data_IF_764234725560
#
_entry.id   IF_764234725560
#
_cell.length_a   1.000
_cell.length_b   1.000
_cell.length_c   1.000
_cell.angle_alpha   90.00
_cell.angle_beta   90.00
_cell.angle_gamma   90.00
#
_symmetry.space_group_name_H-M   'P 1'
#
loop_
_entity.id
_entity.type
_entity.pdbx_description
1 polymer ?
#
# COMPACT_ATOMS: atom_id res chain seq x y z
N UNK A 1 34.14 -20.78 -23.20
CA UNK A 1 32.69 -20.96 -23.01
C UNK A 1 31.99 -20.70 -21.46
N UNK A 2 32.76 -21.05 -20.61
CA UNK A 2 32.33 -21.46 -19.02
C UNK A 2 32.44 -19.90 -17.91
N UNK A 3 33.42 -18.73 -18.42
CA UNK A 3 32.83 -17.33 -17.93
C UNK A 3 31.91 -16.17 -18.12
N UNK A 4 31.81 -16.47 -19.50
CA UNK A 4 30.61 -15.75 -20.14
C UNK A 4 29.15 -16.72 -19.25
N UNK A 5 28.92 -17.23 -19.48
CA UNK A 5 27.79 -18.11 -18.42
C UNK A 5 27.51 -17.70 -17.31
N UNK A 6 28.61 -17.51 -16.43
CA UNK A 6 28.19 -16.85 -14.96
C UNK A 6 27.91 -15.54 -15.08
N UNK A 7 28.28 -14.41 -16.36
CA UNK A 7 28.37 -12.88 -15.99
C UNK A 7 27.35 -12.98 -16.82
N UNK A 8 26.29 -13.51 -17.55
CA UNK A 8 25.08 -13.74 -18.19
C UNK A 8 23.99 -13.76 -16.48
N UNK A 9 24.30 -15.08 -15.76
CA UNK A 9 23.48 -14.85 -14.34
C UNK A 9 23.49 -13.96 -13.73
N UNK A 10 24.65 -13.52 -13.50
CA UNK A 10 24.95 -12.11 -12.23
C UNK A 10 24.09 -11.01 -13.28
N UNK A 11 23.84 -11.14 -14.61
CA UNK A 11 23.24 -9.78 -15.47
C UNK A 11 21.63 -9.91 -15.43
N UNK A 12 20.67 -11.31 -15.09
CA UNK A 12 19.55 -11.28 -15.14
C UNK A 12 19.38 -11.63 -13.11
N UNK A 13 20.06 -11.76 -12.39
CA UNK A 13 19.90 -11.28 -10.63
C UNK A 13 20.00 -10.09 -10.85
N UNK A 14 20.23 -9.06 -11.51
CA UNK A 14 20.45 -7.57 -11.34
C UNK A 14 19.34 -6.72 -12.13
N UNK A 15 18.28 -7.71 -12.39
CA UNK A 15 16.81 -7.23 -13.46
C UNK A 15 15.92 -7.46 -12.57
N UNK A 16 15.95 -8.10 -10.98
CA UNK A 16 15.20 -7.93 -9.84
C UNK A 16 15.29 -6.62 -9.62
N UNK A 17 15.52 -5.20 -10.15
CA UNK A 17 15.56 -3.40 -9.83
C UNK A 17 14.41 -3.68 -9.30
N UNK A 18 13.93 -3.47 -7.97
CA UNK A 18 13.64 -2.28 -6.91
C UNK A 18 12.61 -1.80 -7.41
N UNK A 19 11.38 -1.68 -8.74
CA UNK A 19 10.58 -0.85 -8.66
C UNK A 19 9.70 -0.48 -7.48
N UNK A 20 9.54 0.33 -7.08
CA UNK A 20 8.60 0.78 -6.16
C UNK A 20 7.42 0.74 -7.21
N UNK A 21 6.33 0.06 -6.62
CA UNK A 21 4.99 -0.17 -7.43
C UNK A 21 4.49 1.45 -7.55
N UNK A 22 4.03 1.82 -8.62
CA UNK A 22 3.32 2.65 -8.62
C UNK A 22 1.86 2.77 -7.73
N UNK A 23 1.49 3.76 -7.01
CA UNK A 23 -0.18 3.57 -6.89
C UNK A 23 -0.68 4.89 -7.09
N UNK A 24 -2.37 4.79 -6.87
CA UNK A 24 -3.00 6.22 -7.25
C UNK A 24 -3.05 6.38 -5.44
N UNK A 25 -2.72 7.65 -5.32
CA UNK A 25 -3.26 8.04 -3.69
C UNK A 25 -4.55 8.78 -4.00
N UNK A 26 -6.00 8.41 -3.30
CA UNK A 26 -6.98 8.81 -3.37
C UNK A 26 -7.58 9.51 -1.83
N UNK A 27 -8.02 10.20 -1.67
CA UNK A 27 -8.39 10.59 -0.36
C UNK A 27 -9.94 10.32 0.07
N UNK A 28 -9.91 9.62 1.39
CA UNK A 28 -11.15 9.03 1.79
C UNK A 28 -12.37 10.62 1.81
N UNK A 29 -11.82 11.33 1.74
CA UNK A 29 -12.64 12.34 2.23
C UNK A 29 -12.47 13.90 0.96
N UNK A 30 -13.61 14.62 0.81
CA UNK A 30 -13.27 15.94 0.27
C UNK A 30 -12.04 16.80 0.94
N UNK A 31 -11.20 16.95 0.14
CA UNK A 31 -9.81 18.46 0.65
C UNK A 31 -11.15 19.62 1.64
N UNK A 32 -10.63 19.81 2.81
CA UNK A 32 -11.34 21.24 3.00
C UNK A 32 -10.68 22.38 2.92
N UNK A 33 -10.80 23.46 2.23
CA UNK A 33 -9.89 24.59 2.39
C UNK A 33 -9.48 25.12 3.33
N UNK A 34 -7.88 25.58 3.37
CA UNK A 34 -7.64 26.05 4.90
C UNK A 34 -7.58 25.05 6.11
N UNK A 35 -7.87 23.88 5.84
CA UNK A 35 -7.40 22.89 7.15
C UNK A 35 -6.20 22.37 7.17
N UNK A 36 -5.59 22.80 8.75
CA UNK A 36 -4.42 22.77 8.58
C UNK A 36 -4.23 20.76 9.19
N UNK A 37 -5.08 20.23 8.77
CA UNK A 37 -5.29 18.80 9.03
C UNK A 37 -4.17 18.01 8.75
N UNK A 38 -3.46 17.58 9.99
CA UNK A 38 -2.46 16.60 10.50
C UNK A 38 -2.46 14.96 10.46
N UNK A 39 -3.69 15.15 9.86
CA UNK A 39 -4.05 13.58 10.09
C UNK A 39 -5.45 12.90 8.79
N UNK A 40 -5.20 13.69 7.78
CA UNK A 40 -6.17 13.17 6.39
C UNK A 40 -6.03 11.78 6.15
N UNK A 41 -7.01 11.15 6.12
CA UNK A 41 -7.03 9.89 6.18
C UNK A 41 -6.87 9.03 4.08
N UNK A 42 -6.56 8.49 3.78
CA UNK A 42 -6.39 8.10 2.17
C UNK A 42 -5.88 6.53 2.07
N UNK A 43 -6.31 6.35 1.10
CA UNK A 43 -5.80 4.89 0.85
C UNK A 43 -5.20 5.29 -0.67
N UNK A 44 -4.21 4.24 -1.03
CA UNK A 44 -3.18 3.65 -1.89
C UNK A 44 -3.41 2.66 -2.56
N UNK A 45 -3.61 2.53 -3.82
CA UNK A 45 -4.14 1.82 -4.67
C UNK A 45 -3.11 0.89 -5.75
N UNK A 46 -2.68 0.02 -5.58
CA UNK A 46 -1.84 -0.70 -6.60
C UNK A 46 -2.64 -1.93 -7.37
N UNK A 47 -2.14 -1.96 -8.66
CA UNK A 47 -2.95 -2.98 -9.77
C UNK A 47 -1.92 -3.85 -9.63
N UNK A 48 -2.30 -5.05 -10.11
CA UNK A 48 -1.35 -5.71 -10.34
C UNK A 48 -1.59 -6.08 -11.83
N UNK A 49 -0.42 -6.43 -12.46
CA UNK A 49 -0.53 -6.77 -14.12
C UNK A 49 -1.67 -7.36 -14.97
N UNK A 50 -2.14 -8.30 -14.10
CA UNK A 50 -3.07 -9.17 -14.75
C UNK A 50 -4.55 -9.39 -13.08
N UNK A 51 -5.46 -8.36 -13.55
CA UNK A 51 -6.24 -8.06 -12.61
C UNK A 51 -7.47 -9.37 -13.17
N UNK A 52 -8.00 -10.51 -11.31
CA UNK A 52 -8.62 -11.60 -11.19
C UNK A 52 -9.85 -10.85 -10.91
N UNK A 53 -9.98 -9.24 -10.83
CA UNK A 53 -11.54 -8.55 -10.28
C UNK A 53 -11.91 -8.30 -8.58
N UNK A 54 -10.70 -9.36 -8.03
CA UNK A 54 -10.59 -9.15 -6.24
C UNK A 54 -9.95 -7.48 -6.02
N UNK A 55 -10.06 -7.41 -5.08
CA UNK A 55 -9.63 -6.70 -3.99
C UNK A 55 -9.20 -6.97 -3.06
N UNK A 56 -8.26 -6.54 -1.87
CA UNK A 56 -7.92 -6.08 -0.46
C UNK A 56 -7.80 -5.02 0.06
N UNK A 57 -8.42 -4.90 0.86
CA UNK A 57 -7.55 -3.58 2.35
C UNK A 57 -7.12 -3.64 3.01
N UNK A 58 -5.99 -3.31 3.11
CA UNK A 58 -4.65 -4.05 4.01
C UNK A 58 -4.70 -2.71 4.95
N UNK A 59 -5.10 -3.00 6.19
CA UNK A 59 -4.61 -1.99 7.51
C UNK A 59 -3.34 -1.91 8.33
N UNK A 60 -2.62 -1.19 8.07
CA UNK A 60 -1.58 -1.33 9.00
C UNK A 60 -1.61 -1.20 10.49
N UNK A 61 -0.72 -1.99 11.17
CA UNK A 61 -0.99 -2.03 12.80
C UNK A 61 -0.06 -0.47 13.27
N UNK A 62 0.04 -0.62 14.05
CA UNK A 62 0.79 0.22 15.36
C UNK A 62 0.21 0.57 16.57
N UNK A 63 -1.42 -0.19 16.87
CA UNK A 63 -1.66 -0.26 17.88
C UNK A 63 -2.79 0.81 18.43
N UNK A 64 -2.81 1.45 17.21
CA UNK A 64 -3.62 2.85 17.32
C UNK A 64 -2.54 4.23 18.09
N UNK A 65 -1.31 3.87 18.38
CA UNK A 65 -0.53 5.03 18.89
C UNK A 65 0.20 5.40 17.26
N UNK A 66 0.34 4.78 16.21
CA UNK A 66 1.17 5.00 14.66
C UNK A 66 0.67 4.12 13.69
N UNK A 67 1.13 4.29 12.53
CA UNK A 67 0.72 3.25 11.45
C UNK A 67 2.20 3.09 10.81
N UNK A 68 2.24 1.54 10.93
CA UNK A 68 3.65 0.67 10.30
C UNK A 68 3.30 0.47 8.79
N UNK A 69 2.64 1.93 8.42
CA UNK A 69 2.71 1.91 6.49
C UNK A 69 3.79 0.86 5.81
N UNK A 70 5.53 1.21 6.12
CA UNK A 70 6.14 0.34 5.17
C UNK A 70 5.92 -1.99 5.52
N UNK A 71 5.95 -1.55 6.50
CA UNK A 71 6.26 -3.43 6.55
C UNK A 71 5.23 -4.32 6.50
N UNK A 72 4.05 -3.14 7.35
CA UNK A 72 2.40 -3.73 7.66
C UNK A 72 1.60 -3.48 6.45
N UNK A 73 1.75 -2.23 6.24
CA UNK A 73 0.95 -1.79 4.45
C UNK A 73 1.76 -2.57 3.21
N UNK A 74 2.39 -1.90 3.03
CA UNK A 74 3.55 -2.00 1.66
C UNK A 74 3.75 -3.25 1.62
N UNK A 75 4.44 -3.59 1.89
CA UNK A 75 5.19 -5.11 2.11
C UNK A 75 4.13 -6.20 2.12
N UNK A 76 3.04 -5.82 1.77
CA UNK A 76 2.29 -7.11 1.64
C UNK A 76 1.46 -6.86 -0.02
N UNK A 77 1.70 -5.38 -0.43
CA UNK A 77 1.78 -5.52 -1.88
C UNK A 77 1.50 -6.23 -3.07
N UNK A 78 2.96 -6.80 -2.95
CA UNK A 78 3.62 -7.42 -3.95
C UNK A 78 2.63 -8.87 -4.07
N UNK A 79 2.30 -9.57 -2.87
CA UNK A 79 2.03 -10.64 -2.50
C UNK A 79 0.97 -10.55 -3.14
N UNK A 80 -0.11 -9.68 -2.80
CA UNK A 80 -1.68 -9.63 -3.32
C UNK A 80 -1.79 -9.43 -4.67
N UNK A 81 -0.49 -8.54 -5.23
CA UNK A 81 -1.04 -8.47 -6.42
C UNK A 81 -0.30 -9.49 -7.96
N UNK A 82 0.76 -9.80 -7.31
CA UNK A 82 1.20 -11.67 -7.80
C UNK A 82 -0.07 -12.19 -8.09
N UNK A 83 -0.84 -12.53 -6.77
CA UNK A 83 -2.09 -13.46 -7.23
C UNK A 83 -3.30 -12.89 -7.61
N UNK A 84 -3.03 -11.92 -8.74
CA UNK A 84 -3.93 -11.17 -9.09
C UNK A 84 -4.66 -9.75 -8.68
N UNK A 85 -4.93 -10.01 -7.19
CA UNK A 85 -5.24 -8.53 -6.64
C UNK A 85 -5.52 -7.78 -6.52
N UNK A 86 -6.50 -6.19 -6.81
CA UNK A 86 -6.05 -4.59 -6.36
C UNK A 86 -5.60 -4.81 -4.93
N UNK A 87 -4.37 -4.83 -4.54
CA UNK A 87 -4.18 -3.95 -3.06
C UNK A 87 -4.14 -2.61 -2.46
N UNK A 88 -4.85 -2.51 -1.94
CA UNK A 88 -5.13 -1.01 -1.25
C UNK A 88 -4.63 -0.77 0.10
N UNK A 89 -3.37 0.07 0.27
CA UNK A 89 -2.96 0.21 1.37
C UNK A 89 -4.28 1.65 2.35
N UNK A 90 -4.70 1.09 3.47
CA UNK A 90 -5.18 2.59 4.02
C UNK A 90 -4.77 2.89 5.27
N UNK A 91 -4.17 4.56 5.10
CA UNK A 91 -3.96 5.62 5.74
C UNK A 91 -5.49 5.67 6.40
N UNK A 92 -5.61 4.97 7.63
CA UNK A 92 -6.60 5.92 8.93
C UNK A 92 -6.14 6.59 9.61
N UNK A 93 -7.33 7.37 10.39
CA UNK A 93 -6.96 8.21 11.29
C UNK A 93 -6.81 7.77 12.71
N UNK A 94 -5.56 8.10 13.52
CA UNK A 94 -5.48 7.30 14.51
C UNK A 94 -6.88 7.92 15.95
N UNK A 95 -6.95 6.99 17.14
CA UNK A 95 -8.23 7.49 17.38
C UNK A 95 -7.67 8.87 17.91
N UNK A 96 -6.59 9.49 18.64
CA UNK A 96 -6.51 10.22 19.79
C UNK A 96 -7.60 10.88 20.66
N UNK A 97 -8.79 9.51 21.24
CA UNK A 97 -9.75 9.74 22.15
C UNK A 97 -10.79 9.60 21.61
N UNK A 98 -10.85 9.20 19.66
CA UNK A 98 -12.17 9.42 19.19
C UNK A 98 -12.04 7.92 18.33
N UNK A 99 -12.32 7.00 19.51
CA UNK A 99 -12.14 5.28 19.06
C UNK A 99 -12.95 4.78 18.06
N UNK A 100 -13.86 5.87 17.15
CA UNK A 100 -14.77 5.23 16.25
C UNK A 100 -14.17 6.04 14.58
N UNK A 101 -13.23 7.04 14.52
CA UNK A 101 -12.67 7.31 13.95
C UNK A 101 -12.00 6.27 12.51
N UNK A 102 -10.90 5.55 13.26
CA UNK A 102 -10.34 4.50 12.43
C UNK A 102 -11.77 3.73 11.89
N UNK A 103 -12.42 2.97 12.08
CA UNK A 103 -13.33 2.72 11.94
C UNK A 103 -14.29 3.15 10.66
N UNK A 104 -14.78 4.06 11.01
CA UNK A 104 -15.36 4.95 10.00
C UNK A 104 -14.52 5.06 8.85
N UNK A 105 -13.18 5.09 8.70
CA UNK A 105 -12.23 5.00 7.98
C UNK A 105 -11.76 3.99 7.00
N UNK A 106 -11.95 3.02 7.62
CA UNK A 106 -11.68 1.97 7.28
C UNK A 106 -13.47 1.46 6.91
N UNK A 107 -14.36 1.34 7.06
CA UNK A 107 -15.58 1.67 6.31
C UNK A 107 -15.97 2.52 5.06
N UNK A 108 -15.06 3.28 5.38
CA UNK A 108 -15.40 4.36 3.99
C UNK A 108 -14.45 3.82 3.02
N UNK A 109 -13.53 2.98 2.70
CA UNK A 109 -12.62 2.49 2.14
C UNK A 109 -12.82 1.31 1.71
N UNK A 110 -13.99 0.81 1.85
CA UNK A 110 -14.77 -0.44 1.24
C UNK A 110 -15.89 0.20 0.76
#
# INVERSE_FOLDING_TARGET
MKTYFLSLLYFTLGTIALHAQNFIEIPLYEPIPNSSNVDIPFIHVYFPPINNGAAVIICPGGGYKYLEMDKEGNAYVPWFNNQGLVAIVLKYRLPNGQHKCPLQDAQKAM
#
